data_IF_213007207276
#
_entry.id   IF_213007207276
#
_cell.length_a   1.000
_cell.length_b   1.000
_cell.length_c   1.000
_cell.angle_alpha   90.00
_cell.angle_beta   90.00
_cell.angle_gamma   90.00
#
_symmetry.space_group_name_H-M   'P 1'
#
loop_
_entity.id
_entity.type
_entity.pdbx_description
1 polymer ?
#
# COMPACT_ATOMS: atom_id res chain seq x y z
N UNK A 1 -35.12 4.43 17.80
CA UNK A 1 -34.16 3.55 17.99
C UNK A 1 -33.53 3.79 16.45
N UNK A 2 -32.19 3.40 16.43
CA UNK A 2 -31.45 4.13 15.43
C UNK A 2 -31.73 3.80 14.07
N UNK A 3 -31.68 4.62 13.09
CA UNK A 3 -31.87 3.63 11.47
C UNK A 3 -30.39 3.26 11.15
N UNK A 4 -30.91 1.79 10.88
CA UNK A 4 -29.23 1.08 10.04
C UNK A 4 -29.42 1.86 8.48
N UNK A 5 -28.63 2.58 7.90
CA UNK A 5 -28.35 3.66 6.77
C UNK A 5 -27.71 1.96 6.25
N UNK A 6 -28.16 1.38 5.63
CA UNK A 6 -27.90 0.36 4.39
C UNK A 6 -26.48 0.81 3.95
N UNK A 7 -25.04 0.83 3.82
CA UNK A 7 -24.65 1.41 2.99
C UNK A 7 -24.44 0.39 1.76
N UNK A 8 -25.21 0.37 0.93
CA UNK A 8 -25.05 0.08 -0.88
C UNK A 8 -23.71 0.75 -1.50
N UNK A 9 -22.34 0.01 -1.41
CA UNK A 9 -21.51 0.09 -2.05
C UNK A 9 -21.91 0.35 -3.37
N UNK A 10 -22.04 0.71 -4.29
CA UNK A 10 -22.30 1.09 -5.52
C UNK A 10 -21.17 0.62 -6.14
N UNK A 11 -20.85 -0.83 -6.73
CA UNK A 11 -20.40 -1.33 -7.54
C UNK A 11 -20.23 -0.55 -8.96
N UNK A 12 -19.55 0.33 -9.78
CA UNK A 12 -19.18 0.77 -10.84
C UNK A 12 -18.82 -0.82 -11.57
N UNK A 13 -19.41 -1.46 -11.86
CA UNK A 13 -19.21 -2.35 -12.81
C UNK A 13 -18.52 -2.00 -14.39
N UNK A 14 -17.44 -1.53 -14.05
CA UNK A 14 -16.54 -1.37 -15.11
C UNK A 14 -15.51 -2.74 -15.46
N UNK A 15 -16.09 -3.30 -15.88
CA UNK A 15 -15.34 -4.34 -17.50
C UNK A 15 -14.91 -3.83 -18.68
N UNK A 16 -14.61 -3.09 -18.24
CA UNK A 16 -13.94 -1.84 -19.61
C UNK A 16 -12.46 -1.91 -19.83
N UNK A 17 -12.46 -3.07 -20.35
CA UNK A 17 -10.69 -3.16 -20.95
C UNK A 17 -9.51 -2.34 -19.64
N UNK A 18 -9.29 -2.87 -18.72
CA UNK A 18 -8.44 -3.46 -18.18
C UNK A 18 -7.02 -4.13 -19.23
N UNK A 19 -5.69 -3.44 -19.43
CA UNK A 19 -4.88 -4.62 -19.57
C UNK A 19 -5.18 -6.06 -19.05
N UNK A 20 -5.56 -7.40 -19.33
CA UNK A 20 -5.39 -7.97 -18.30
C UNK A 20 -4.47 -8.96 -18.76
N UNK A 21 -3.41 -8.43 -18.29
CA UNK A 21 -2.46 -9.98 -18.41
C UNK A 21 -2.97 -11.23 -17.71
N UNK A 22 -3.24 -12.43 -19.12
CA UNK A 22 -3.51 -13.53 -18.66
C UNK A 22 -2.44 -14.89 -18.07
N UNK A 23 -2.54 -14.94 -16.46
CA UNK A 23 -2.09 -15.24 -15.40
C UNK A 23 -2.58 -16.77 -15.66
N UNK A 24 -1.24 -17.80 -15.89
CA UNK A 24 -1.35 -19.07 -15.72
C UNK A 24 -1.34 -19.75 -14.40
N UNK A 25 -2.45 -20.11 -14.26
CA UNK A 25 -2.41 -21.08 -13.03
C UNK A 25 -2.09 -22.55 -12.65
N UNK A 26 -1.61 -23.10 -13.57
CA UNK A 26 -1.44 -24.26 -13.82
C UNK A 26 -0.59 -25.24 -13.00
N UNK A 27 1.33 -24.27 -12.80
CA UNK A 27 1.71 -24.75 -11.83
C UNK A 27 1.97 -24.61 -10.31
N UNK A 28 0.58 -23.33 -9.71
CA UNK A 28 0.56 -23.31 -8.76
C UNK A 28 -0.50 -24.19 -8.00
N UNK A 29 0.22 -25.24 -7.51
CA UNK A 29 -0.85 -26.51 -6.95
C UNK A 29 -0.94 -26.55 -5.53
N UNK A 30 -0.50 -26.36 -4.49
CA UNK A 30 -0.73 -26.35 -3.19
C UNK A 30 -0.83 -25.50 -2.79
N UNK A 31 -1.61 -25.05 -1.50
CA UNK A 31 -2.58 -24.26 -0.70
C UNK A 31 -1.57 -24.20 0.36
N UNK A 32 -1.01 -22.66 0.77
CA UNK A 32 -0.28 -22.86 1.94
C UNK A 32 -1.45 -22.05 3.13
N UNK A 33 -2.38 -21.77 2.79
CA UNK A 33 -3.12 -21.09 3.54
C UNK A 33 -4.22 -19.73 2.78
N UNK A 34 -5.25 -19.78 3.33
CA UNK A 34 -6.37 -18.46 2.87
C UNK A 34 -6.69 -17.90 3.76
N UNK A 35 -6.75 -16.54 3.19
CA UNK A 35 -6.59 -15.75 3.94
C UNK A 35 -8.42 -14.39 3.33
N UNK A 36 -9.39 -14.65 4.80
CA UNK A 36 -10.50 -13.87 4.28
C UNK A 36 -10.79 -12.68 4.67
N UNK A 37 -10.67 -11.45 4.19
CA UNK A 37 -10.82 -10.02 4.40
C UNK A 37 -12.19 -9.28 4.03
N UNK A 38 -12.60 -8.82 5.54
CA UNK A 38 -13.45 -8.30 5.44
C UNK A 38 -13.04 -6.82 5.16
N UNK A 39 -13.77 -6.09 4.51
CA UNK A 39 -13.81 -4.25 4.10
C UNK A 39 -14.49 -3.20 5.78
N UNK A 40 -13.69 -2.65 6.21
CA UNK A 40 -14.28 -1.97 7.46
C UNK A 40 -14.49 -0.44 7.00
N UNK A 41 -13.75 -0.24 6.51
CA UNK A 41 -13.61 1.37 6.18
C UNK A 41 -13.12 2.14 5.11
N UNK A 42 -13.84 2.81 3.89
CA UNK A 42 -13.26 3.41 2.61
C UNK A 42 -12.99 4.86 2.63
N UNK A 43 -12.11 5.31 2.05
CA UNK A 43 -11.85 6.63 1.73
C UNK A 43 -11.35 6.43 0.01
N UNK A 44 -12.21 7.41 -0.51
CA UNK A 44 -12.23 7.77 -1.78
C UNK A 44 -11.68 9.03 -2.51
N UNK A 45 -10.43 9.33 -2.85
CA UNK A 45 -10.49 10.76 -3.87
C UNK A 45 -10.44 10.83 -5.41
N UNK A 46 -11.34 11.95 -5.77
CA UNK A 46 -11.68 10.96 -7.28
C UNK A 46 -10.66 12.15 -7.94
N UNK A 47 -9.37 11.62 -8.55
CA UNK A 47 -8.66 12.64 -9.13
C UNK A 47 -9.31 12.84 -10.70
N UNK A 48 -7.80 13.64 -11.35
CA UNK A 48 -8.14 13.65 -12.69
C UNK A 48 -7.98 12.45 -13.59
N UNK A 49 -6.99 11.97 -13.55
CA UNK A 49 -6.51 10.73 -13.98
C UNK A 49 -7.01 9.27 -13.70
N UNK A 50 -6.99 9.22 -12.39
CA UNK A 50 -7.26 7.99 -11.30
C UNK A 50 -8.23 8.26 -10.40
N UNK A 51 -9.18 7.07 -9.86
CA UNK A 51 -10.03 7.08 -8.89
C UNK A 51 -8.93 6.48 -8.05
N UNK A 52 -9.05 7.10 -6.54
CA UNK A 52 -8.13 5.98 -5.37
C UNK A 52 -9.04 6.17 -4.64
N UNK A 53 -9.36 4.99 -4.50
CA UNK A 53 -9.80 4.18 -3.16
C UNK A 53 -8.95 3.42 -2.18
N UNK A 54 -9.09 4.04 -0.71
CA UNK A 54 -8.02 3.36 0.58
C UNK A 54 -8.86 2.36 1.28
N UNK A 55 -9.26 1.09 1.26
CA UNK A 55 -9.98 0.57 1.40
C UNK A 55 -9.41 -0.72 3.11
N UNK A 56 -9.85 -0.12 4.30
CA UNK A 56 -9.21 -0.77 5.61
C UNK A 56 -9.73 -2.00 5.35
N UNK A 57 -9.25 -3.13 6.23
CA UNK A 57 -9.17 -4.57 6.30
C UNK A 57 -9.07 -5.12 7.52
N UNK A 58 -9.95 -6.16 8.04
CA UNK A 58 -9.89 -6.92 9.25
C UNK A 58 -9.74 -8.37 8.48
N UNK A 59 -9.80 -9.44 9.05
CA UNK A 59 -9.96 -10.66 8.17
C UNK A 59 -8.84 -11.81 9.32
N UNK A 60 -9.22 -12.84 9.08
CA UNK A 60 -8.69 -14.51 9.30
C UNK A 60 -8.19 -14.85 8.00
N UNK A 61 -6.67 -15.31 8.95
CA UNK A 61 -6.28 -16.75 8.10
C UNK A 61 -6.17 -18.28 8.72
N UNK A 62 -6.58 -19.09 7.92
CA UNK A 62 -6.41 -20.26 8.11
C UNK A 62 -5.56 -21.24 6.69
N UNK A 63 -5.09 -22.17 7.51
CA UNK A 63 -4.29 -23.13 6.33
C UNK A 63 -3.07 -24.37 7.38
N UNK A 64 -2.47 -24.88 7.01
CA UNK A 64 -2.13 -26.18 7.66
C UNK A 64 -0.93 -25.55 8.11
N UNK A 65 -0.12 -24.39 7.23
CA UNK A 65 1.47 -23.86 7.67
C UNK A 65 1.06 -22.90 8.46
N UNK A 66 0.00 -21.95 8.93
CA UNK A 66 -0.03 -20.80 9.77
C UNK A 66 -1.59 -20.40 10.13
N UNK A 67 -2.40 -19.98 10.80
CA UNK A 67 -3.48 -19.68 11.15
C UNK A 67 -3.49 -18.74 11.87
N UNK A 68 -4.57 -17.38 11.74
CA UNK A 68 -4.32 -16.27 12.73
C UNK A 68 -5.23 -15.69 12.16
N UNK A 69 -5.67 -14.27 13.55
CA UNK A 69 -6.09 -13.07 12.28
C UNK A 69 -5.40 -11.70 12.28
N UNK A 70 -5.81 -10.85 11.52
CA UNK A 70 -5.30 -9.47 11.01
C UNK A 70 -5.33 -8.86 12.83
N UNK A 71 -4.29 -7.95 12.68
CA UNK A 71 -3.68 -7.36 13.99
C UNK A 71 -4.03 -5.94 13.86
N UNK A 72 -4.22 -5.26 13.42
CA UNK A 72 -4.15 -3.85 13.16
C UNK A 72 -4.93 -3.36 12.19
N UNK A 73 -6.26 -2.63 12.85
CA UNK A 73 -6.68 -1.64 12.16
C UNK A 73 -6.32 -0.84 10.99
N UNK A 74 -5.32 -0.55 10.73
CA UNK A 74 -4.68 -0.18 9.79
C UNK A 74 -3.88 -0.58 8.14
N UNK A 75 -4.49 -1.97 8.66
CA UNK A 75 -4.29 -2.83 7.49
C UNK A 75 -4.98 -2.75 6.31
N UNK A 76 -4.68 -2.11 4.96
CA UNK A 76 -5.29 -1.72 3.76
C UNK A 76 -5.05 -2.17 2.45
N UNK A 77 -5.76 -2.13 1.90
CA UNK A 77 -5.81 -2.47 -0.07
C UNK A 77 -6.17 -0.94 -0.36
N UNK A 78 -5.24 -0.54 -1.10
CA UNK A 78 -5.10 0.85 -2.20
C UNK A 78 -5.30 0.45 -3.38
N UNK A 79 -6.49 0.58 -4.28
CA UNK A 79 -6.92 0.50 -5.85
C UNK A 79 -6.95 1.66 -6.34
N UNK A 80 -6.36 1.57 -6.90
CA UNK A 80 -6.07 2.75 -8.09
C UNK A 80 -6.35 1.97 -9.49
N UNK A 81 -7.63 3.52 -9.75
CA UNK A 81 -8.82 3.06 -11.15
C UNK A 81 -8.74 4.27 -12.18
N UNK A 82 -7.72 4.20 -13.10
CA UNK A 82 -7.48 4.65 -14.17
C UNK A 82 -8.08 4.96 -14.80
N UNK A 83 -8.55 6.30 -15.60
CA UNK A 83 -9.36 6.92 -16.91
C UNK A 83 -9.24 6.01 -17.48
N UNK A 84 -8.18 5.30 -18.18
CA UNK A 84 -7.91 4.75 -19.37
C UNK A 84 -8.24 3.06 -19.54
N UNK A 85 -8.53 2.50 -18.09
CA UNK A 85 -9.64 1.60 -17.69
C UNK A 85 -8.12 0.41 -16.96
N UNK A 86 -6.70 1.03 -16.97
CA UNK A 86 -5.95 0.29 -15.89
C UNK A 86 -6.75 0.74 -14.12
N UNK A 87 -6.09 -0.76 -13.57
CA UNK A 87 -6.49 -1.00 -12.63
C UNK A 87 -5.07 -1.56 -11.87
N UNK A 88 -4.62 -1.06 -10.81
CA UNK A 88 -3.63 -1.06 -9.98
C UNK A 88 -4.32 -1.54 -8.37
N UNK A 89 -3.82 -2.77 -7.97
CA UNK A 89 -4.52 -2.73 -6.62
C UNK A 89 -3.10 -3.20 -5.52
N UNK A 90 -3.30 -3.13 -4.38
CA UNK A 90 -1.55 -3.21 -3.36
C UNK A 90 -2.78 -3.59 -2.06
N UNK A 91 -2.74 -4.59 -1.69
CA UNK A 91 -3.08 -5.17 -0.06
C UNK A 91 -1.78 -5.05 0.64
N UNK A 92 -1.82 -4.31 1.97
CA UNK A 92 -0.58 -4.45 3.40
C UNK A 92 -1.73 -5.18 4.83
N UNK A 93 -1.25 -5.80 5.11
CA UNK A 93 -2.03 -6.44 6.04
C UNK A 93 -0.33 -7.37 6.69
N UNK A 94 -1.44 -7.49 7.91
CA UNK A 94 -0.60 -8.55 9.12
C UNK A 94 -1.30 -9.46 9.89
N UNK A 95 -0.73 -10.44 10.34
CA UNK A 95 -1.53 -11.95 10.29
C UNK A 95 -0.70 -12.17 12.20
N UNK A 96 -1.45 -12.25 13.27
CA UNK A 96 -1.16 -12.78 14.47
C UNK A 96 -1.26 -14.34 14.25
N UNK A 97 -0.58 -15.12 14.46
CA UNK A 97 -1.15 -16.17 14.44
C UNK A 97 -0.01 -17.47 15.40
N UNK A 98 -0.50 -18.53 14.77
CA UNK A 98 0.37 -19.58 15.21
C UNK A 98 0.77 -20.75 13.79
N UNK A 99 1.63 -21.39 14.03
CA UNK A 99 2.47 -22.33 12.71
C UNK A 99 1.63 -23.44 13.24
N UNK A 100 2.10 -24.43 12.37
CA UNK A 100 1.71 -26.03 12.51
C UNK A 100 2.24 -26.66 14.01
N UNK A 101 3.13 -26.06 14.41
CA UNK A 101 4.03 -26.06 15.61
C UNK A 101 3.31 -25.51 16.65
N UNK A 102 2.23 -25.02 16.79
CA UNK A 102 1.41 -24.37 17.45
C UNK A 102 2.62 -22.82 17.84
N UNK A 103 3.54 -22.43 17.44
CA UNK A 103 4.46 -21.52 17.90
C UNK A 103 3.61 -20.25 17.54
N UNK A 104 3.47 -19.55 18.51
CA UNK A 104 2.49 -18.12 18.15
C UNK A 104 3.94 -17.42 17.19
N UNK A 105 3.41 -16.80 16.01
CA UNK A 105 4.48 -15.62 15.41
C UNK A 105 3.31 -14.60 14.38
N UNK A 106 4.07 -14.05 13.92
CA UNK A 106 3.44 -13.00 12.67
C UNK A 106 3.97 -13.17 11.51
N UNK A 107 3.27 -12.85 10.56
CA UNK A 107 3.44 -12.95 8.80
C UNK A 107 2.53 -11.63 8.82
N UNK A 108 3.73 -10.87 7.90
CA UNK A 108 3.42 -9.65 7.01
C UNK A 108 2.92 -10.19 5.68
N UNK A 109 1.75 -9.73 4.90
CA UNK A 109 1.28 -9.79 3.33
C UNK A 109 1.40 -8.65 2.43
N UNK A 110 2.18 -8.24 1.54
CA UNK A 110 2.26 -7.27 0.69
C UNK A 110 1.64 -7.97 -0.66
N UNK A 111 0.23 -7.62 -1.14
CA UNK A 111 -0.36 -8.90 -1.78
C UNK A 111 -0.39 -7.62 -3.26
N UNK A 112 -0.03 -7.78 -4.53
CA UNK A 112 -0.19 -7.05 -5.50
C UNK A 112 -0.89 -7.66 -6.88
N UNK A 113 -1.90 -6.89 -7.38
CA UNK A 113 -2.43 -7.24 -8.64
C UNK A 113 -1.87 -7.17 -9.43
N UNK A 114 -1.69 -8.98 -10.24
CA UNK A 114 -0.90 -8.96 -11.61
C UNK A 114 -1.80 -9.63 -12.74
N UNK A 115 -2.75 -9.44 -12.84
CA UNK A 115 -4.19 -9.99 -14.00
C UNK A 115 -5.02 -11.13 -13.51
N UNK A 116 -5.22 -10.97 -14.53
CA UNK A 116 -6.91 -12.52 -14.29
C UNK A 116 -6.45 -13.81 -14.97
N UNK A 117 -6.94 -14.54 -14.41
CA UNK A 117 -6.98 -16.18 -15.16
C UNK A 117 -8.01 -16.24 -15.68
N UNK A 118 -7.98 -17.66 -16.21
CA UNK A 118 -9.08 -18.35 -17.83
C UNK A 118 -10.36 -17.89 -16.96
N UNK A 119 -10.36 -17.74 -15.93
CA UNK A 119 -12.08 -17.94 -15.17
C UNK A 119 -12.19 -16.19 -14.83
N UNK A 120 -11.64 -15.48 -15.22
CA UNK A 120 -11.37 -14.06 -14.95
C UNK A 120 -11.33 -13.62 -13.31
N UNK A 121 -10.86 -14.39 -12.78
CA UNK A 121 -10.54 -14.15 -11.02
C UNK A 121 -9.12 -12.89 -11.03
N UNK A 122 -9.43 -12.13 -10.30
CA UNK A 122 -7.71 -11.52 -10.24
C UNK A 122 -6.68 -12.39 -9.45
N UNK A 123 -5.78 -11.98 -9.55
CA UNK A 123 -4.44 -13.24 -9.27
C UNK A 123 -3.73 -12.09 -8.91
N UNK A 124 -3.20 -12.11 -8.05
CA UNK A 124 -2.43 -11.41 -7.10
C UNK A 124 -0.96 -12.01 -6.44
N UNK A 125 0.02 -11.75 -6.57
CA UNK A 125 1.51 -12.10 -6.15
C UNK A 125 2.03 -11.32 -4.63
N UNK A 126 2.10 -12.35 -4.15
CA UNK A 126 2.58 -11.24 -2.80
C UNK A 126 3.49 -11.56 -2.42
N UNK A 127 4.39 -10.61 -1.33
CA UNK A 127 5.26 -10.78 -0.83
C UNK A 127 5.19 -11.21 0.73
N UNK A 128 5.40 -12.22 1.22
CA UNK A 128 5.25 -12.64 2.29
C UNK A 128 6.31 -12.33 3.39
N UNK A 129 6.31 -12.41 4.32
CA UNK A 129 7.70 -12.02 5.21
C UNK A 129 7.36 -12.87 7.14
N UNK A 130 7.50 -13.78 6.76
CA UNK A 130 7.41 -14.07 8.36
C UNK A 130 8.81 -14.17 9.28
N UNK A 131 8.05 -14.25 10.57
CA UNK A 131 9.19 -14.71 11.76
C UNK A 131 9.37 -16.26 12.43
N UNK A 132 8.39 -17.09 11.65
CA UNK A 132 8.51 -18.43 11.35
C UNK A 132 9.97 -19.11 10.73
N UNK A 133 11.18 -19.53 11.65
CA UNK A 133 12.28 -19.90 11.22
C UNK A 133 12.16 -21.21 9.82
N UNK A 134 11.12 -21.84 10.01
CA UNK A 134 10.56 -23.24 9.45
C UNK A 134 9.79 -22.89 8.09
N UNK A 135 9.28 -21.72 7.95
CA UNK A 135 8.74 -20.75 7.25
C UNK A 135 9.46 -19.67 6.44
N UNK A 136 10.64 -19.43 6.76
CA UNK A 136 11.23 -18.69 6.17
C UNK A 136 11.75 -18.59 4.44
N UNK A 137 11.58 -19.96 4.31
CA UNK A 137 11.67 -20.23 2.36
C UNK A 137 10.01 -19.34 2.24
N UNK A 138 9.26 -19.01 2.48
CA UNK A 138 8.15 -18.14 1.57
C UNK A 138 8.50 -17.21 1.80
N UNK A 139 9.97 -16.78 1.86
CA UNK A 139 10.05 -15.26 1.76
C UNK A 139 10.62 -15.11 0.17
N UNK A 140 10.99 -15.91 -0.56
CA UNK A 140 11.31 -16.23 -2.33
C UNK A 140 10.63 -17.54 -2.64
N UNK A 141 9.58 -17.77 -1.96
CA UNK A 141 8.89 -18.54 -2.83
C UNK A 141 7.66 -17.69 -4.05
N UNK A 142 7.81 -18.66 -5.41
CA UNK A 142 6.76 -18.21 -6.33
C UNK A 142 5.45 -18.81 -5.74
N UNK A 143 4.81 -18.22 -5.52
CA UNK A 143 3.07 -17.99 -4.91
C UNK A 143 2.27 -17.08 -5.28
N UNK A 144 1.25 -17.13 -5.58
CA UNK A 144 0.01 -16.05 -6.19
C UNK A 144 -1.30 -16.28 -5.31
N UNK A 145 -1.66 -15.20 -5.07
CA UNK A 145 -3.21 -15.41 -4.54
C UNK A 145 -4.40 -15.55 -5.48
N UNK A 146 -5.12 -16.34 -5.29
CA UNK A 146 -6.64 -16.57 -6.29
C UNK A 146 -7.29 -15.74 -5.27
N UNK A 147 -7.90 -14.36 -6.07
CA UNK A 147 -9.09 -13.75 -5.53
C UNK A 147 -10.62 -13.68 -5.87
N UNK A 148 -11.30 -14.29 -4.58
CA UNK A 148 -12.59 -14.52 -4.95
C UNK A 148 -13.44 -13.34 -4.14
N UNK A 149 -14.25 -12.60 -4.49
CA UNK A 149 -15.05 -11.71 -3.59
C UNK A 149 -16.48 -12.17 -3.18
N UNK A 150 -16.37 -11.45 -2.04
CA UNK A 150 -17.52 -12.34 -1.16
C UNK A 150 -18.40 -11.04 -0.44
N UNK A 151 -19.46 -11.38 0.60
CA UNK A 151 -20.26 -10.33 0.52
C UNK A 151 -19.94 -9.01 1.17
N UNK A 152 -19.22 -9.72 1.99
CA UNK A 152 -18.34 -8.46 2.78
C UNK A 152 -16.73 -8.54 2.55
N UNK A 153 -16.19 -8.65 1.64
CA UNK A 153 -15.05 -8.43 1.30
C UNK A 153 -14.25 -9.35 0.61
N UNK A 154 -13.09 -10.38 0.60
CA UNK A 154 -12.42 -11.02 -0.24
C UNK A 154 -11.77 -12.35 0.17
N UNK A 155 -11.82 -13.20 -0.17
CA UNK A 155 -11.30 -14.69 -0.05
C UNK A 155 -9.63 -14.87 -1.26
N UNK A 156 -8.93 -14.89 -0.49
CA UNK A 156 -7.36 -15.10 -1.25
C UNK A 156 -7.16 -16.94 -1.26
N UNK A 157 -7.03 -17.50 -1.88
CA UNK A 157 -6.44 -18.99 -1.63
C UNK A 157 -4.47 -18.36 -2.20
N UNK A 158 -3.98 -18.66 -0.88
CA UNK A 158 -2.36 -18.81 -1.37
C UNK A 158 -1.88 -19.88 -1.91
N UNK A 159 -1.60 -20.08 -3.42
CA UNK A 159 -1.46 -21.31 -4.06
C UNK A 159 0.46 -21.27 -4.64
N UNK A 160 0.92 -22.27 -4.08
CA UNK A 160 2.30 -21.88 -4.21
C UNK A 160 2.71 -23.20 -5.45
N UNK A 161 3.47 -22.80 -6.27
CA UNK A 161 4.48 -23.41 -6.97
C UNK A 161 5.51 -24.05 -6.56
N UNK A 162 5.54 -25.14 -5.73
CA UNK A 162 6.82 -26.27 -5.37
C UNK A 162 8.16 -25.92 -6.41
N UNK A 163 8.08 -25.67 -7.49
CA UNK A 163 9.31 -25.49 -8.62
C UNK A 163 9.82 -24.39 -9.02
N UNK A 164 9.12 -23.45 -8.38
CA UNK A 164 9.37 -21.80 -8.55
C UNK A 164 9.84 -21.42 -7.55
N UNK A 165 11.02 -20.18 -7.38
CA UNK A 165 11.66 -18.95 -6.43
C UNK A 165 11.52 -18.27 -7.07
N UNK A 166 10.88 -17.05 -6.38
CA UNK A 166 11.17 -15.59 -6.63
C UNK A 166 12.10 -14.79 -6.04
N UNK A 167 12.96 -14.11 -6.66
CA UNK A 167 14.23 -12.92 -5.42
C UNK A 167 13.11 -12.30 -4.84
N UNK A 168 13.85 -11.33 -3.96
CA UNK A 168 13.01 -10.40 -2.98
C UNK A 168 12.74 -9.31 -4.22
N UNK A 169 11.87 -8.28 -3.77
CA UNK A 169 11.93 -7.26 -4.54
C UNK A 169 12.84 -6.07 -4.45
N UNK A 170 13.13 -5.58 -6.18
CA UNK A 170 14.13 -4.59 -5.59
C UNK A 170 14.10 -3.67 -4.79
N UNK A 171 15.29 -3.28 -4.14
CA UNK A 171 15.18 -1.71 -3.84
C UNK A 171 16.28 -0.85 -4.96
N UNK A 172 15.12 -0.24 -5.53
CA UNK A 172 14.99 0.77 -6.20
C UNK A 172 15.16 2.43 -5.68
N UNK A 173 16.45 2.68 -5.47
CA UNK A 173 16.70 4.16 -5.32
C UNK A 173 15.84 5.31 -6.58
N UNK A 174 14.25 5.98 -6.29
CA UNK A 174 14.67 6.80 -7.32
C UNK A 174 15.43 7.67 -7.77
N UNK A 175 15.26 7.85 -9.20
CA UNK A 175 16.38 8.65 -10.00
C UNK A 175 15.79 10.02 -9.78
N UNK A 176 16.71 11.13 -9.10
CA UNK A 176 16.48 12.27 -8.70
C UNK A 176 17.13 12.91 -9.63
N UNK A 177 17.08 12.97 -11.00
CA UNK A 177 17.90 13.46 -12.40
C UNK A 177 16.82 15.14 -12.48
N UNK A 178 17.19 16.19 -12.23
CA UNK A 178 16.48 17.09 -12.12
C UNK A 178 16.16 18.39 -11.10
N UNK A 179 16.21 19.18 -11.84
CA UNK A 179 16.45 20.83 -10.28
C UNK A 179 14.68 20.58 -9.99
N UNK A 180 14.82 19.93 -8.80
CA UNK A 180 13.75 20.16 -8.03
C UNK A 180 13.62 21.58 -6.96
N UNK A 181 13.41 22.87 -7.22
CA UNK A 181 13.63 23.84 -6.75
C UNK A 181 12.05 24.56 -6.05
N UNK A 182 11.30 24.07 -6.58
CA UNK A 182 9.83 24.48 -6.05
C UNK A 182 9.38 23.29 -5.11
N UNK A 183 8.89 24.08 -3.91
CA UNK A 183 8.62 23.20 -2.65
C UNK A 183 7.09 23.78 -3.25
N UNK A 184 6.29 22.58 -2.85
CA UNK A 184 4.86 22.47 -3.22
C UNK A 184 4.09 22.34 -2.13
N UNK A 185 3.91 21.26 -0.94
CA UNK A 185 3.99 20.24 -0.09
C UNK A 185 4.91 20.62 1.26
N UNK A 186 4.19 20.68 2.33
CA UNK A 186 5.26 20.23 3.38
C UNK A 186 4.13 19.23 4.24
N UNK A 187 4.53 18.12 4.68
CA UNK A 187 3.49 17.24 5.70
C UNK A 187 4.60 17.17 7.22
N UNK A 188 3.38 17.95 7.98
CA UNK A 188 3.95 17.26 9.34
C UNK A 188 3.27 16.05 9.85
N UNK A 189 4.11 15.20 10.20
CA UNK A 189 3.92 13.53 10.24
C UNK A 189 4.31 13.63 12.23
N UNK A 190 3.62 12.98 12.53
CA UNK A 190 2.76 12.43 14.06
C UNK A 190 2.70 10.95 14.69
N UNK A 191 3.79 10.43 15.44
CA UNK A 191 4.33 9.08 15.32
C UNK A 191 3.44 8.95 16.99
N UNK A 192 3.09 7.76 17.13
CA UNK A 192 3.18 6.49 16.54
C UNK A 192 1.69 6.11 15.83
N UNK A 193 1.08 7.04 15.32
CA UNK A 193 -0.32 6.89 15.06
C UNK A 193 -1.13 5.49 15.65
N UNK A 194 -1.38 4.14 15.19
CA UNK A 194 -1.98 3.58 15.84
C UNK A 194 -0.48 2.08 16.35
N UNK A 195 0.09 2.54 16.53
CA UNK A 195 1.53 2.11 16.69
C UNK A 195 2.37 1.13 16.08
N UNK A 196 3.36 0.81 16.32
CA UNK A 196 4.27 -0.20 15.76
C UNK A 196 4.48 -1.50 15.58
N UNK A 197 5.11 -1.95 14.65
CA UNK A 197 5.31 -3.19 14.57
C UNK A 197 6.37 -3.47 13.81
N UNK A 198 7.17 -4.79 13.73
CA UNK A 198 8.12 -6.03 12.81
C UNK A 198 8.07 -6.98 12.77
N UNK A 199 8.00 -7.37 12.14
CA UNK A 199 8.06 -9.04 11.22
C UNK A 199 9.62 -9.18 10.94
N UNK A 200 10.26 -9.44 11.75
CA UNK A 200 11.84 -9.93 11.55
C UNK A 200 12.38 -11.75 11.19
N UNK A 201 12.59 -12.10 9.87
CA UNK A 201 12.62 -13.30 9.89
C UNK A 201 13.93 -13.64 8.93
N UNK A 202 14.67 -14.49 8.79
CA UNK A 202 15.72 -14.92 8.37
C UNK A 202 16.22 -14.21 6.73
N UNK A 203 17.23 -13.14 6.81
CA UNK A 203 17.53 -12.90 5.22
C UNK A 203 16.57 -11.85 5.08
N UNK A 204 15.28 -11.33 5.72
CA UNK A 204 14.03 -10.67 5.61
C UNK A 204 13.66 -9.69 6.70
N UNK A 205 12.89 -8.68 6.52
CA UNK A 205 12.44 -8.28 7.48
C UNK A 205 11.73 -6.86 6.82
N UNK A 206 10.12 -6.59 8.20
CA UNK A 206 9.44 -5.42 7.63
C UNK A 206 8.84 -4.50 9.00
N UNK A 207 9.04 -3.54 8.87
CA UNK A 207 8.45 -2.55 9.47
C UNK A 207 7.42 -1.69 9.53
N UNK A 208 6.00 -1.71 10.41
CA UNK A 208 5.21 -0.65 10.67
C UNK A 208 5.32 -0.03 11.44
N UNK A 209 5.75 1.67 10.72
CA UNK A 209 5.85 2.65 11.19
C UNK A 209 4.06 3.23 10.96
N UNK A 210 3.50 3.17 12.38
CA UNK A 210 1.92 3.97 12.10
C UNK A 210 2.55 5.24 12.45
N UNK A 211 2.06 6.28 11.61
CA UNK A 211 1.35 7.64 12.42
C UNK A 211 0.17 8.09 11.85
N UNK A 212 -0.18 9.67 12.06
CA UNK A 212 -1.00 10.82 11.90
C UNK A 212 -0.28 11.81 10.75
N UNK A 213 -1.12 12.10 10.48
CA UNK A 213 -0.37 13.21 9.59
C UNK A 213 -1.12 15.29 9.39
N UNK A 214 -0.12 15.73 8.82
CA UNK A 214 -1.36 17.35 8.48
C UNK A 214 -0.66 17.88 7.30
N UNK A 215 -1.62 18.48 6.96
CA UNK A 215 -0.43 19.37 6.09
C UNK A 215 -0.57 21.01 6.29
N UNK A 216 0.23 22.30 6.79
CA UNK A 216 -0.57 23.75 6.95
C UNK A 216 0.89 24.28 6.21
N UNK A 217 0.34 24.31 4.59
CA UNK A 217 0.66 25.52 3.62
C UNK A 217 0.06 26.48 3.31
N UNK A 218 0.05 27.71 2.86
CA UNK A 218 -0.60 28.65 2.28
C UNK A 218 -1.19 27.91 1.20
N UNK A 219 -0.95 26.59 0.69
CA UNK A 219 -2.21 26.49 -0.93
C UNK A 219 -2.71 25.24 -0.37
N UNK A 220 -2.49 24.30 0.56
CA UNK A 220 -3.22 23.37 1.15
C UNK A 220 -3.65 23.50 2.69
N UNK A 221 -4.25 23.18 3.48
CA UNK A 221 -3.99 22.92 5.14
C UNK A 221 -4.96 21.97 4.86
N UNK A 222 -4.48 20.87 5.89
CA UNK A 222 -5.62 19.63 6.07
C UNK A 222 -4.97 19.04 6.86
N UNK A 223 -5.90 17.88 7.40
CA UNK A 223 -5.41 16.89 8.23
C UNK A 223 -5.67 15.43 7.60
N UNK A 224 -5.03 14.29 8.27
CA UNK A 224 -4.73 13.31 8.12
C UNK A 224 -6.19 12.22 8.35
N UNK A 225 -6.87 11.33 7.53
CA UNK A 225 -8.23 11.29 7.41
C UNK A 225 -8.40 10.25 7.83
N UNK A 226 -6.93 9.57 8.30
CA UNK A 226 -6.79 8.16 9.52
C UNK A 226 -5.75 7.90 9.70
N UNK A 227 -5.32 7.00 10.20
CA UNK A 227 -3.89 6.32 10.82
C UNK A 227 -3.34 5.77 9.29
N UNK A 228 -2.12 6.20 9.09
CA UNK A 228 -1.25 5.33 8.21
C UNK A 228 -0.04 4.84 8.47
N UNK A 229 0.01 4.07 7.64
CA UNK A 229 1.72 3.14 7.80
C UNK A 229 2.64 3.59 6.91
N UNK A 230 3.68 3.99 7.19
CA UNK A 230 5.15 3.58 6.76
C UNK A 230 5.62 2.73 6.56
N UNK A 231 5.78 1.50 5.45
CA UNK A 231 5.89 0.33 5.64
C UNK A 231 7.68 0.18 5.12
N UNK A 232 8.16 -0.33 5.97
CA UNK A 232 9.85 -0.34 5.48
C UNK A 232 10.66 -1.86 5.12
N UNK A 233 10.85 -2.19 4.17
CA UNK A 233 11.43 -3.64 3.97
C UNK A 233 12.95 -3.75 4.05
N UNK A 234 13.37 -4.43 4.46
CA UNK A 234 14.85 -4.63 4.60
C UNK A 234 15.01 -6.28 4.15
N UNK A 235 15.47 -6.35 3.33
CA UNK A 235 16.21 -7.41 2.10
C UNK A 235 17.69 -7.59 2.58
N UNK A 236 18.20 -8.87 3.06
CA UNK A 236 19.97 -9.52 2.82
C UNK A 236 20.42 -8.58 1.88
N UNK A 237 21.34 -7.78 1.68
CA UNK A 237 22.17 -6.95 0.62
C UNK A 237 21.44 -6.36 -0.40
N UNK A 238 20.57 -5.67 0.23
CA UNK A 238 19.64 -4.43 -0.33
C UNK A 238 19.52 -3.02 0.98
N UNK A 239 19.40 -1.96 0.08
CA UNK A 239 19.04 -0.89 0.90
C UNK A 239 17.35 -1.08 1.16
N UNK A 240 16.98 -0.15 2.48
CA UNK A 240 16.30 -0.80 3.21
C UNK A 240 14.93 0.54 2.22
N UNK A 241 13.69 -0.25 1.71
CA UNK A 241 12.73 0.39 0.63
C UNK A 241 11.59 1.10 2.31
N UNK A 242 11.05 1.94 1.54
CA UNK A 242 9.90 2.83 2.28
C UNK A 242 8.91 2.89 1.75
N UNK A 243 7.35 2.97 1.55
CA UNK A 243 6.45 2.78 1.18
C UNK A 243 5.14 3.58 2.21
N UNK A 244 5.21 5.09 2.21
CA UNK A 244 4.00 5.13 2.78
C UNK A 244 2.95 5.54 2.21
N UNK A 245 1.27 5.50 2.79
CA UNK A 245 0.21 5.64 1.74
C UNK A 245 -0.30 6.36 2.57
N UNK A 246 -1.20 7.25 2.57
CA UNK A 246 -1.96 8.54 3.25
C UNK A 246 -2.75 9.36 2.51
N UNK A 247 -4.33 10.04 3.22
CA UNK A 247 -4.99 10.78 2.26
C UNK A 247 -5.20 11.66 3.36
N UNK A 248 -4.81 13.23 3.45
CA UNK A 248 -5.20 14.15 3.60
C UNK A 248 -6.62 15.27 3.36
N UNK A 249 -7.24 15.48 4.11
CA UNK A 249 -8.67 16.07 4.03
C UNK A 249 -8.44 17.62 4.62
N UNK A 250 -8.92 18.36 3.33
CA UNK A 250 -8.55 19.64 3.98
C UNK A 250 -9.20 20.98 2.94
N UNK A 251 -8.47 21.82 2.59
CA UNK A 251 -8.79 23.35 1.99
C UNK A 251 -7.89 23.72 1.27
N UNK A 252 -7.76 24.43 0.06
CA UNK A 252 -7.17 24.78 -0.90
C UNK A 252 -7.12 26.36 -0.59
N UNK A 253 -5.90 27.39 -1.02
CA UNK A 253 -5.65 28.69 -0.84
C UNK A 253 -7.12 29.30 -0.98
N UNK A 254 -8.23 28.80 -2.12
CA UNK A 254 -9.33 29.44 -2.37
C UNK A 254 -10.43 28.95 -1.21
N UNK A 255 -9.90 28.39 -0.52
CA UNK A 255 -11.03 27.74 0.68
C UNK A 255 -11.93 27.10 0.49
N UNK A 256 -11.50 26.12 -0.86
CA UNK A 256 -12.77 25.11 -1.34
C UNK A 256 -11.89 23.63 -0.72
N UNK A 257 -13.05 22.70 -0.87
CA UNK A 257 -12.32 21.40 -0.30
C UNK A 257 -11.78 20.42 -1.31
N UNK A 258 -10.39 20.25 -0.30
CA UNK A 258 -9.68 19.07 -1.44
C UNK A 258 -9.19 18.15 -0.41
N UNK A 259 -8.97 17.19 -1.22
CA UNK A 259 -8.44 15.44 -0.62
C UNK A 259 -7.33 15.87 -1.57
N UNK A 260 -6.18 14.79 -0.58
CA UNK A 260 -5.11 14.49 -1.58
C UNK A 260 -4.87 12.88 -1.14
N UNK A 261 -4.43 12.02 -1.95
CA UNK A 261 -3.55 10.94 -1.78
C UNK A 261 -2.52 10.92 -1.96
N UNK A 262 -1.41 10.20 -1.42
CA UNK A 262 -0.55 10.34 -1.38
C UNK A 262 0.70 8.65 -1.13
N UNK A 263 1.05 8.33 -2.07
CA UNK A 263 1.57 7.38 -1.98
C UNK A 263 3.36 7.70 -2.51
N UNK A 264 3.89 7.60 -1.36
CA UNK A 264 5.64 7.94 -1.22
C UNK A 264 6.49 6.79 -0.73
N UNK A 265 6.97 6.63 -2.45
CA UNK A 265 7.80 5.40 -2.32
C UNK A 265 9.55 5.65 -2.47
N UNK A 266 10.52 5.14 -1.94
CA UNK A 266 11.81 5.30 -1.77
C UNK A 266 12.64 4.59 -1.12
N UNK A 267 13.93 5.01 -0.88
CA UNK A 267 14.66 4.08 -0.40
C UNK A 267 15.61 4.79 1.00
N UNK A 268 15.77 4.44 1.95
CA UNK A 268 16.65 4.56 3.26
C UNK A 268 18.51 3.73 2.95
N UNK A 269 19.43 4.39 2.88
CA UNK A 269 20.58 3.95 2.12
C UNK A 269 21.03 3.21 3.60
N UNK A 270 20.77 3.41 4.58
CA UNK A 270 21.68 3.46 6.04
C UNK A 270 20.18 2.75 6.81
N UNK A 271 19.02 3.02 6.93
CA UNK A 271 17.92 2.70 7.95
C UNK A 271 18.00 3.90 8.93
N UNK A 272 19.18 4.67 9.07
CA UNK A 272 18.95 5.98 9.60
C UNK A 272 18.28 7.80 9.20
N UNK A 273 17.67 7.44 8.18
CA UNK A 273 16.76 8.70 8.51
C UNK A 273 17.39 9.69 7.72
N UNK A 274 18.82 9.76 7.42
CA UNK A 274 19.93 10.91 6.78
C UNK A 274 19.60 11.12 5.40
N UNK A 275 19.51 10.04 4.94
CA UNK A 275 19.24 9.82 3.33
C UNK A 275 18.25 9.14 2.84
N UNK A 276 17.23 9.63 3.19
CA UNK A 276 16.00 9.42 2.62
C UNK A 276 15.63 10.31 1.44
N UNK A 277 15.27 9.33 0.34
CA UNK A 277 15.16 9.86 -1.18
C UNK A 277 13.80 9.51 -1.50
N UNK A 278 12.88 9.94 -2.00
CA UNK A 278 11.54 9.58 -2.16
C UNK A 278 10.79 9.89 -3.68
N UNK A 279 9.89 9.52 -3.97
CA UNK A 279 9.27 10.09 -5.26
C UNK A 279 8.01 9.78 -4.94
N UNK A 280 6.98 10.83 -4.39
CA UNK A 280 5.54 10.90 -4.32
C UNK A 280 5.11 10.90 -5.15
N UNK A 281 4.03 10.11 -5.24
CA UNK A 281 2.78 10.21 -6.39
C UNK A 281 1.52 10.45 -5.69
N UNK A 282 0.83 11.35 -6.25
CA UNK A 282 -0.12 12.49 -5.72
C UNK A 282 -1.24 12.47 -6.61
N UNK A 283 -2.31 12.44 -5.74
CA UNK A 283 -4.06 12.31 -6.11
C UNK A 283 -4.38 13.51 -5.60
N UNK A 284 -5.35 14.10 -6.43
CA UNK A 284 -6.30 14.97 -5.25
C UNK A 284 -7.98 15.48 -6.03
N UNK A 285 -8.43 15.60 -5.47
CA UNK A 285 -10.20 15.87 -6.25
C UNK A 285 -10.67 17.16 -6.42
N UNK A 286 -9.38 18.33 -6.00
CA UNK A 286 -9.45 19.62 -6.92
C UNK A 286 -9.04 19.84 -8.61
N UNK A 287 -9.80 20.49 -9.09
CA UNK A 287 -9.24 20.66 -10.14
C UNK A 287 -8.26 21.65 -10.62
N UNK A 288 -8.18 22.40 -9.69
CA UNK A 288 -7.14 23.84 -9.32
C UNK A 288 -5.43 22.98 -9.52
N UNK A 289 -5.64 21.59 -9.11
CA UNK A 289 -4.08 21.35 -8.54
C UNK A 289 -4.02 19.82 -9.22
N UNK A 290 -5.08 19.70 -10.61
CA UNK A 290 -4.51 18.53 -11.56
C UNK A 290 -3.19 18.21 -12.09
N UNK A 291 -2.97 19.35 -12.21
CA UNK A 291 -1.73 19.04 -12.75
C UNK A 291 -0.62 18.26 -11.83
N UNK A 292 -0.62 17.89 -10.17
CA UNK A 292 0.41 17.56 -9.77
C UNK A 292 0.30 15.75 -9.79
N UNK A 293 -0.64 15.47 -10.57
CA UNK A 293 -0.80 14.13 -10.68
C UNK A 293 -0.25 12.93 -11.40
N UNK A 294 0.73 14.37 -12.36
CA UNK A 294 1.30 13.96 -13.98
C UNK A 294 2.53 14.87 -13.57
N UNK A 295 2.94 15.80 -12.67
CA UNK A 295 4.21 16.12 -12.01
C UNK A 295 5.39 15.44 -11.81
N UNK A 296 6.68 15.84 -12.17
CA UNK A 296 8.00 15.29 -11.53
C UNK A 296 8.28 15.83 -10.17
N UNK A 297 7.79 14.66 -9.24
CA UNK A 297 7.66 14.90 -7.56
C UNK A 297 8.99 14.67 -7.36
N UNK A 298 9.76 15.15 -5.91
CA UNK A 298 10.69 14.14 -5.13
C UNK A 298 10.55 14.48 -3.86
N UNK A 299 10.64 13.46 -3.11
CA UNK A 299 10.56 13.81 -1.46
C UNK A 299 11.96 13.56 -1.05
N UNK A 300 11.78 14.65 0.33
CA UNK A 300 13.27 14.81 1.50
C UNK A 300 12.37 14.72 2.93
N UNK A 301 12.90 14.37 3.41
CA UNK A 301 12.98 14.62 4.95
C UNK A 301 13.96 15.65 5.94
N UNK A 302 13.06 16.42 7.02
CA UNK A 302 13.42 17.65 7.50
C UNK A 302 14.55 16.51 8.35
N UNK A 303 15.85 17.45 8.86
CA UNK A 303 17.11 16.75 9.89
C UNK A 303 16.43 17.04 11.61
N UNK A 304 15.53 17.74 11.52
CA UNK A 304 15.09 18.16 12.57
C UNK A 304 13.66 18.38 13.67
N UNK A 305 12.95 17.99 12.47
CA UNK A 305 11.92 17.38 12.69
C UNK A 305 10.80 16.60 11.86
N UNK A 306 9.57 15.73 12.13
CA UNK A 306 8.84 14.66 11.67
C UNK A 306 8.48 14.86 10.17
N UNK A 307 9.35 16.01 9.51
CA UNK A 307 8.67 16.37 8.22
C UNK A 307 8.64 16.09 6.89
N UNK A 308 7.85 15.78 6.04
CA UNK A 308 7.86 15.76 4.61
C UNK A 308 8.29 16.67 3.56
N UNK A 309 8.99 17.08 2.96
CA UNK A 309 9.01 18.31 2.04
C UNK A 309 8.71 17.72 0.51
N UNK A 310 7.54 18.28 -0.32
CA UNK A 310 7.41 17.61 -1.56
C UNK A 310 8.23 18.80 -2.57
N UNK A 311 9.10 18.62 -3.37
CA UNK A 311 9.36 19.23 -4.19
C UNK A 311 9.36 18.95 -5.80
N UNK A 312 9.33 19.81 -6.80
CA UNK A 312 8.87 19.82 -8.21
C UNK A 312 9.97 20.72 -9.12
N UNK A 313 9.95 20.98 -10.07
CA UNK A 313 10.24 21.62 -11.39
C UNK A 313 9.33 23.05 -11.35
N UNK A 314 10.24 23.95 -11.60
CA UNK A 314 9.76 25.31 -12.04
C UNK A 314 8.75 25.49 -12.93
N UNK A 315 7.68 25.55 -13.10
CA UNK A 315 6.58 25.71 -14.36
C UNK A 315 5.67 24.45 -14.29
N UNK A 316 6.04 23.32 -13.35
CA UNK A 316 5.17 22.31 -13.56
C UNK A 316 3.33 22.42 -13.24
N UNK A 317 3.34 23.52 -12.72
CA UNK A 317 1.87 23.96 -12.39
C UNK A 317 1.55 24.94 -13.59
N UNK A 318 2.26 25.23 -14.78
CA UNK A 318 1.62 25.83 -16.25
C UNK A 318 1.21 24.79 -17.56
N UNK A 319 1.23 23.64 -16.91
CA UNK A 319 0.23 22.50 -18.07
C UNK A 319 -0.88 21.77 -17.47
#
# INVERSE_FOLDING_TARGET
MKFARSLIFAFIAIFGLASTELVSTTNYTEKLFSVDLIETKKYTVNGNTVTIDMIYLDGTCSGKYFGGNLIYDDSSTVVKTFKDGRIESVARYYINGTDFDNVQSRIHIEDILVGYDILNRPITKPNIITEVDELTWLHTADVIGIVKKNEVGYHIDYMWNKQGKKSYPPAITPEVSGEYTKKVLTIDVEIPGAGWADVFGNGAGVRKLGFTCSSNTTVFQGVGADYFVDTRYNYEGQKQLISARYIIIGKDDEGKDMSIYVENEGTDDFGDNKNVQTKPFIVTDNPKWAWIESAPLHGTHSDVALQIFFWTVEGADKN
#
